data_IF_702451499103
#
_entry.id   IF_702451499103
#
_cell.length_a   1.000
_cell.length_b   1.000
_cell.length_c   1.000
_cell.angle_alpha   90.00
_cell.angle_beta   90.00
_cell.angle_gamma   90.00
#
_symmetry.space_group_name_H-M   'P 1'
#
loop_
_entity.id
_entity.type
_entity.pdbx_description
1 polymer ?
#
# COMPACT_ATOMS: atom_id res chain seq x y z
N UNK A 1 -38.24 29.03 20.57
CA UNK A 1 -39.36 29.57 20.24
C UNK A 1 -39.24 30.75 19.22
N UNK A 2 -39.81 30.71 18.18
CA UNK A 2 -39.87 31.88 17.10
C UNK A 2 -41.01 31.85 16.38
N UNK A 3 -41.88 33.21 16.82
CA UNK A 3 -43.11 33.14 16.10
C UNK A 3 -43.09 33.66 14.90
N UNK A 4 -44.18 32.83 14.36
CA UNK A 4 -45.31 32.87 13.18
C UNK A 4 -45.06 34.38 12.69
N UNK A 5 -45.23 35.10 11.53
CA UNK A 5 -45.62 36.12 11.15
C UNK A 5 -46.14 36.16 9.41
N UNK A 6 -47.91 35.95 9.41
CA UNK A 6 -48.16 36.30 8.48
C UNK A 6 -48.03 37.60 7.46
N UNK A 7 -47.56 37.59 5.95
CA UNK A 7 -47.65 38.74 4.85
C UNK A 7 -49.08 38.59 4.14
N UNK A 8 -49.75 39.34 4.51
CA UNK A 8 -51.10 39.67 3.49
C UNK A 8 -50.74 40.50 2.69
N UNK A 9 -51.19 40.75 1.64
CA UNK A 9 -51.67 41.54 0.26
C UNK A 9 -52.74 41.59 -0.72
N UNK A 10 -53.60 41.61 -0.19
CA UNK A 10 -54.43 41.60 -1.82
C UNK A 10 -54.76 42.42 -2.80
N UNK A 11 -55.73 42.36 -4.11
CA UNK A 11 -56.02 43.18 -4.95
C UNK A 11 -56.58 42.57 -6.29
N UNK A 12 -57.00 43.10 -6.86
CA UNK A 12 -58.55 42.15 -7.39
C UNK A 12 -58.42 42.16 -8.95
N UNK A 13 -59.77 41.82 -9.16
CA UNK A 13 -60.27 41.15 -10.55
C UNK A 13 -59.46 40.85 -11.71
N UNK A 14 -59.70 39.60 -11.84
CA UNK A 14 -59.83 39.44 -13.44
C UNK A 14 -60.87 38.43 -13.63
N UNK A 15 -61.57 38.84 -14.78
CA UNK A 15 -62.89 38.06 -15.55
C UNK A 15 -62.29 36.91 -16.27
N UNK A 16 -63.27 35.91 -15.52
CA UNK A 16 -63.50 34.16 -16.18
C UNK A 16 -63.47 34.42 -17.60
N UNK A 17 -62.38 34.34 -18.05
CA UNK A 17 -62.44 33.81 -19.49
C UNK A 17 -62.48 32.10 -19.34
N UNK A 18 -63.63 31.79 -20.03
CA UNK A 18 -64.31 30.35 -20.11
C UNK A 18 -63.63 30.24 -21.78
N UNK A 19 -62.51 29.40 -21.46
CA UNK A 19 -61.90 28.90 -23.00
C UNK A 19 -62.45 27.35 -23.14
N UNK A 20 -63.14 27.21 -24.18
CA UNK A 20 -64.16 25.93 -24.48
C UNK A 20 -62.91 24.86 -25.09
N UNK A 21 -62.66 23.70 -23.98
CA UNK A 21 -62.11 22.68 -24.46
C UNK A 21 -62.48 21.99 -25.35
N UNK A 22 -61.82 21.37 -26.62
CA UNK A 22 -62.60 20.29 -26.96
C UNK A 22 -62.95 18.86 -26.18
N UNK A 23 -64.06 18.05 -26.69
CA UNK A 23 -64.17 17.21 -26.21
C UNK A 23 -63.16 15.96 -26.62
N UNK A 24 -63.00 14.82 -25.43
CA UNK A 24 -62.11 13.81 -25.60
C UNK A 24 -61.81 12.95 -26.47
N UNK A 25 -61.06 12.60 -27.39
CA UNK A 25 -61.39 11.23 -28.46
C UNK A 25 -61.13 10.38 -27.31
N UNK A 26 -62.01 9.14 -27.35
CA UNK A 26 -62.22 8.10 -26.80
C UNK A 26 -61.59 7.25 -27.69
N UNK A 27 -60.19 6.34 -27.02
CA UNK A 27 -60.02 5.40 -28.41
C UNK A 27 -58.57 5.05 -27.60
N UNK A 28 -59.35 3.85 -26.98
CA UNK A 28 -59.01 2.51 -27.15
C UNK A 28 -57.37 2.38 -26.04
N UNK A 29 -57.66 1.84 -24.51
CA UNK A 29 -56.71 0.72 -23.67
C UNK A 29 -55.95 0.43 -24.47
N UNK A 30 -54.59 1.19 -24.03
CA UNK A 30 -53.02 0.26 -23.90
C UNK A 30 -52.40 0.66 -22.82
N UNK A 31 -52.49 -0.10 -21.58
CA UNK A 31 -51.22 0.56 -20.68
C UNK A 31 -50.09 -0.27 -21.23
N UNK A 32 -48.72 0.62 -21.29
CA UNK A 32 -47.84 -0.22 -21.16
C UNK A 32 -46.62 1.41 -20.53
N UNK A 33 -46.61 0.96 -19.44
CA UNK A 33 -45.44 1.97 -18.80
C UNK A 33 -44.09 1.60 -19.35
N UNK A 34 -43.69 2.54 -19.64
CA UNK A 34 -42.19 2.28 -20.76
C UNK A 34 -40.92 3.17 -19.30
N UNK A 35 -40.72 2.17 -18.47
CA UNK A 35 -39.80 2.42 -17.52
C UNK A 35 -38.50 2.07 -18.42
N UNK A 36 -37.85 3.52 -19.02
CA UNK A 36 -37.36 3.34 -19.31
C UNK A 36 -35.59 2.42 -18.72
N UNK A 37 -35.08 1.47 -18.82
CA UNK A 37 -34.21 1.20 -18.17
C UNK A 37 -32.77 1.31 -18.21
N UNK A 38 -32.19 1.75 -16.73
CA UNK A 38 -30.66 2.55 -17.01
C UNK A 38 -29.95 1.34 -16.80
N UNK A 39 -29.31 1.18 -17.85
CA UNK A 39 -27.84 -0.25 -17.73
C UNK A 39 -27.12 0.51 -16.96
N UNK A 40 -27.16 -0.09 -15.32
CA UNK A 40 -25.98 -0.22 -14.77
C UNK A 40 -25.32 -0.59 -15.45
N UNK A 41 -24.23 0.42 -15.33
CA UNK A 41 -22.59 -0.02 -15.58
C UNK A 41 -21.95 -0.95 -14.24
N UNK A 42 -21.84 -2.32 -14.19
CA UNK A 42 -21.02 -3.14 -13.54
C UNK A 42 -19.93 -2.58 -13.37
N UNK A 43 -19.33 -2.18 -12.66
CA UNK A 43 -18.08 -2.00 -12.56
C UNK A 43 -17.16 -3.03 -12.00
N UNK A 44 -16.56 -4.13 -12.62
CA UNK A 44 -15.92 -4.98 -12.06
C UNK A 44 -14.79 -4.56 -10.99
N UNK A 45 -14.45 -4.16 -9.78
CA UNK A 45 -13.33 -3.15 -9.63
C UNK A 45 -12.40 -4.88 -9.10
N UNK A 46 -11.65 -5.08 -10.03
CA UNK A 46 -10.77 -5.43 -9.89
C UNK A 46 -9.59 -5.42 -8.05
N UNK A 47 -10.11 -6.46 -7.90
CA UNK A 47 -9.22 -7.00 -6.77
C UNK A 47 -7.49 -6.25 -6.40
N UNK A 48 -6.93 -5.08 -6.34
CA UNK A 48 -5.43 -4.72 -6.47
C UNK A 48 -5.07 -5.80 -4.96
N UNK A 49 -3.92 -7.01 -5.69
CA UNK A 49 -3.54 -7.19 -4.71
C UNK A 49 -2.03 -6.73 -4.32
N UNK A 50 -2.23 -6.68 -2.63
CA UNK A 50 -0.73 -6.29 -2.20
C UNK A 50 -0.03 -7.11 -1.31
N UNK A 51 1.20 -6.52 -1.67
CA UNK A 51 2.40 -7.40 -1.13
C UNK A 51 1.68 -8.11 -0.14
N UNK A 52 1.90 -9.44 0.77
CA UNK A 52 2.06 -9.73 2.27
C UNK A 52 2.87 -8.69 3.26
N UNK A 53 2.79 -7.94 4.23
CA UNK A 53 3.40 -7.70 4.55
C UNK A 53 4.73 -7.99 4.74
N UNK A 54 5.71 -7.16 5.18
CA UNK A 54 7.15 -7.83 5.47
C UNK A 54 7.50 -6.66 7.20
N UNK A 55 6.72 -5.54 7.04
CA UNK A 55 7.35 -5.83 8.67
C UNK A 55 7.33 -6.86 9.54
N UNK A 56 8.40 -6.54 10.61
CA UNK A 56 8.38 -7.33 11.73
C UNK A 56 9.86 -7.94 12.02
N UNK A 57 10.35 -8.61 13.09
CA UNK A 57 12.07 -8.59 13.47
C UNK A 57 12.34 -10.38 12.57
N UNK A 58 13.28 -10.18 12.06
CA UNK A 58 13.43 -11.87 11.26
C UNK A 58 15.34 -11.90 11.77
N UNK A 59 15.30 -13.19 11.83
CA UNK A 59 16.42 -13.48 12.33
C UNK A 59 17.25 -13.89 10.75
N UNK A 60 18.34 -13.35 10.55
CA UNK A 60 18.76 -14.01 8.93
C UNK A 60 19.12 -15.00 9.09
N UNK A 61 19.24 -15.78 7.99
CA UNK A 61 19.02 -17.24 7.69
C UNK A 61 20.47 -18.22 8.01
N UNK A 62 21.62 -17.43 8.17
CA UNK A 62 23.26 -18.08 8.88
C UNK A 62 22.75 -18.26 10.97
N UNK A 63 21.80 -17.24 10.77
CA UNK A 63 21.32 -17.01 12.63
C UNK A 63 22.37 -15.47 12.86
N UNK A 64 22.98 -15.25 12.17
CA UNK A 64 23.64 -14.41 12.82
C UNK A 64 23.01 -12.87 13.60
N UNK A 65 21.95 -12.04 12.92
CA UNK A 65 21.75 -11.34 13.46
C UNK A 65 20.45 -10.92 13.28
N UNK A 66 19.74 -10.11 14.11
CA UNK A 66 18.06 -9.97 14.14
C UNK A 66 18.22 -8.51 12.92
N UNK A 67 17.23 -8.53 12.09
CA UNK A 67 17.19 -7.41 11.45
C UNK A 67 15.09 -7.02 11.25
N UNK A 68 15.44 -5.61 12.04
CA UNK A 68 13.66 -4.80 12.19
C UNK A 68 13.63 -4.10 10.80
N UNK A 69 12.46 -4.63 10.46
CA UNK A 69 11.85 -4.05 9.34
C UNK A 69 10.75 -3.33 9.58
N UNK A 70 10.37 -2.00 8.68
CA UNK A 70 8.94 -1.62 8.95
C UNK A 70 9.30 0.08 8.58
N UNK A 71 8.27 0.68 8.17
CA UNK A 71 8.45 2.25 7.82
C UNK A 71 9.49 3.00 8.02
N UNK A 72 9.88 3.74 6.32
CA UNK A 72 10.74 4.84 6.52
C UNK A 72 10.48 5.97 6.29
N UNK A 73 9.53 7.06 6.53
CA UNK A 73 8.77 7.44 5.19
C UNK A 73 7.83 7.22 4.55
N UNK A 74 7.86 7.37 3.12
CA UNK A 74 7.22 6.46 2.68
C UNK A 74 7.45 5.07 1.47
N UNK A 75 8.57 4.85 2.57
CA UNK A 75 9.32 3.40 2.00
C UNK A 75 8.59 2.35 3.13
N UNK A 76 9.30 1.34 3.08
CA UNK A 76 9.57 0.13 3.87
C UNK A 76 11.53 0.05 4.09
N UNK A 77 11.71 -0.14 5.23
CA UNK A 77 12.92 0.23 5.26
C UNK A 77 13.67 -1.17 6.46
N UNK A 78 14.74 -1.49 6.69
CA UNK A 78 15.37 -2.65 7.53
C UNK A 78 16.56 -2.22 7.95
N UNK A 79 17.00 -2.28 9.45
CA UNK A 79 18.01 -2.13 10.35
C UNK A 79 18.33 -3.44 11.06
N UNK A 80 19.79 -3.45 11.31
CA UNK A 80 20.36 -4.43 12.23
C UNK A 80 19.87 -3.92 13.93
N UNK A 81 18.56 -5.25 14.01
CA UNK A 81 18.37 -4.50 15.48
C UNK A 81 19.26 -5.47 16.18
N UNK A 82 20.27 -6.20 16.36
CA UNK A 82 21.03 -7.32 17.17
C UNK A 82 21.89 -7.65 16.47
N UNK A 83 22.87 -8.24 16.66
CA UNK A 83 23.98 -9.19 16.41
C UNK A 83 23.74 -10.51 17.02
N UNK A 84 23.37 -11.78 16.71
CA UNK A 84 23.17 -12.81 17.77
C UNK A 84 24.46 -13.97 17.82
N UNK A 85 24.84 -13.90 16.76
CA UNK A 85 26.52 -14.57 16.62
C UNK A 85 27.26 -13.42 15.76
N UNK A 86 28.61 -13.45 16.97
CA UNK A 86 29.80 -12.45 16.31
C UNK A 86 30.51 -13.71 15.61
N UNK A 87 30.48 -13.10 14.18
CA UNK A 87 31.53 -14.24 13.41
C UNK A 87 33.12 -13.97 13.91
N UNK A 88 33.68 -15.05 13.91
CA UNK A 88 35.43 -14.70 13.65
C UNK A 88 35.90 -13.77 13.00
N UNK A 89 36.48 -12.24 13.42
CA UNK A 89 37.07 -11.64 12.40
C UNK A 89 36.15 -10.41 12.30
N UNK A 90 34.77 -10.58 12.77
CA UNK A 90 33.53 -9.82 12.66
C UNK A 90 33.90 -8.09 13.45
N UNK A 91 34.19 -7.21 12.53
CA UNK A 91 34.22 -5.83 12.80
C UNK A 91 32.51 -5.69 13.51
N UNK A 92 33.40 -4.73 15.02
CA UNK A 92 31.65 -3.96 15.26
C UNK A 92 31.72 -2.66 14.51
N UNK A 93 32.34 -2.75 13.56
CA UNK A 93 31.59 -0.63 12.56
C UNK A 93 31.71 -1.79 10.95
N UNK A 94 31.24 -0.67 10.36
CA UNK A 94 31.03 -0.68 8.76
C UNK A 94 32.28 -0.62 7.79
N UNK A 95 33.51 -1.65 8.43
CA UNK A 95 35.04 -1.61 8.19
C UNK A 95 35.10 -1.58 6.49
N UNK A 96 34.33 -2.28 6.31
CA UNK A 96 34.42 -2.42 4.81
C UNK A 96 33.46 -1.51 3.64
N UNK A 97 33.18 -0.14 4.07
CA UNK A 97 32.20 0.91 3.43
C UNK A 97 33.02 1.06 2.31
N UNK A 98 33.03 1.45 1.38
CA UNK A 98 33.38 1.91 -0.14
C UNK A 98 33.76 3.25 0.38
N UNK A 99 32.71 3.73 1.35
CA UNK A 99 32.98 5.27 1.65
C UNK A 99 33.91 5.09 2.94
N UNK A 100 35.37 5.59 3.02
CA UNK A 100 35.58 5.74 4.32
C UNK A 100 35.12 6.89 5.79
N UNK A 101 34.94 7.34 5.12
CA UNK A 101 33.61 8.55 6.18
C UNK A 101 32.75 7.25 6.96
N UNK A 102 32.07 6.15 6.65
CA UNK A 102 31.20 5.44 7.02
C UNK A 102 31.83 4.34 7.68
N UNK A 103 32.82 3.92 7.79
CA UNK A 103 33.61 2.51 8.16
C UNK A 103 33.59 2.64 9.61
N UNK A 104 33.19 4.27 10.62
CA UNK A 104 33.26 4.31 11.63
C UNK A 104 32.01 3.70 12.14
N UNK A 105 30.95 3.83 11.43
CA UNK A 105 29.51 3.50 12.17
C UNK A 105 29.69 2.21 12.91
N UNK A 106 28.67 2.11 13.79
CA UNK A 106 28.61 1.17 14.36
C UNK A 106 27.78 -0.20 13.47
N UNK A 107 27.75 -1.35 13.61
CA UNK A 107 26.95 -2.57 13.14
C UNK A 107 25.79 -2.47 13.62
N UNK A 108 25.37 -2.36 14.35
CA UNK A 108 24.26 -2.54 15.19
C UNK A 108 23.33 -0.90 15.11
N UNK A 109 22.09 -0.67 14.80
CA UNK A 109 21.01 -0.06 14.33
C UNK A 109 21.55 0.54 13.16
N UNK A 110 22.42 0.04 12.29
CA UNK A 110 22.50 0.67 10.99
C UNK A 110 21.71 -0.21 9.67
N UNK A 111 20.81 0.94 8.95
CA UNK A 111 20.27 0.54 7.88
C UNK A 111 20.53 -0.54 6.76
N UNK A 112 20.58 -1.60 6.44
CA UNK A 112 20.67 -2.42 5.44
C UNK A 112 19.76 -2.60 4.65
N UNK A 113 18.51 -2.35 4.92
CA UNK A 113 17.07 -2.38 3.90
C UNK A 113 17.14 -1.17 3.58
N UNK A 114 16.74 -0.44 2.19
CA UNK A 114 16.16 0.84 1.79
C UNK A 114 15.37 0.87 0.62
N UNK A 115 14.14 1.77 0.55
CA UNK A 115 14.01 2.06 -0.52
C UNK A 115 12.89 0.87 -0.77
N UNK A 116 12.11 0.21 -0.39
CA UNK A 116 11.49 -1.07 -0.40
C UNK A 116 9.59 -0.41 -0.88
N UNK A 117 9.39 -0.92 -1.98
CA UNK A 117 7.76 -0.43 -2.36
C UNK A 117 7.26 -1.80 -2.84
N UNK A 118 5.80 -1.91 -2.52
CA UNK A 118 4.75 -2.97 -2.56
C UNK A 118 4.71 -2.96 -4.18
N UNK A 119 5.30 -3.98 -4.89
CA UNK A 119 5.06 -4.37 -6.21
C UNK A 119 3.90 -5.72 -6.57
N UNK A 120 3.28 -5.65 -5.69
CA UNK A 120 1.71 -6.42 -5.98
C UNK A 120 2.02 -7.86 -5.06
N UNK A 121 3.07 -8.96 -5.60
CA UNK A 121 3.47 -10.24 -4.95
C UNK A 121 4.56 -10.20 -4.23
N UNK A 122 5.28 -8.81 -4.63
CA UNK A 122 6.62 -9.08 -3.86
C UNK A 122 6.95 -7.17 -3.08
N UNK A 123 8.00 -7.15 -2.69
CA UNK A 123 8.88 -5.88 -2.18
C UNK A 123 9.76 -5.93 -2.86
N UNK A 124 10.38 -5.09 -3.57
CA UNK A 124 11.57 -4.79 -4.44
C UNK A 124 12.55 -3.13 -3.62
N UNK A 125 13.66 -3.29 -3.42
CA UNK A 125 14.02 -2.34 -2.98
C UNK A 125 15.87 -3.03 -3.02
N UNK A 126 16.53 -2.50 -1.90
CA UNK A 126 18.04 -2.22 -2.01
C UNK A 126 18.53 -2.79 -0.64
N UNK A 127 19.42 -3.66 -0.39
CA UNK A 127 20.23 -4.68 0.63
C UNK A 127 21.53 -4.07 0.32
N UNK A 128 21.91 -3.60 1.92
CA UNK A 128 23.20 -3.38 1.59
C UNK A 128 24.19 -4.61 2.64
N UNK A 129 25.07 -4.96 2.43
CA UNK A 129 25.82 -6.18 2.97
C UNK A 129 27.37 -5.52 3.68
N UNK A 130 27.45 -4.94 5.12
CA UNK A 130 28.64 -4.98 5.54
C UNK A 130 29.52 -5.77 6.05
N UNK A 131 29.52 -6.86 5.39
CA UNK A 131 30.68 -8.06 5.48
C UNK A 131 31.15 -7.78 3.85
N UNK A 132 31.22 -6.99 2.96
CA UNK A 132 31.62 -6.87 1.93
C UNK A 132 31.47 -5.45 1.42
N UNK A 133 30.74 -4.47 1.52
CA UNK A 133 30.61 -3.25 1.35
C UNK A 133 29.72 -3.05 0.16
N UNK A 134 28.88 -3.83 0.27
CA UNK A 134 28.42 -4.14 -1.34
C UNK A 134 26.65 -3.96 -0.84
N UNK A 135 26.18 -3.29 -2.04
CA UNK A 135 24.56 -2.69 -2.05
C UNK A 135 24.25 -3.23 -2.87
N UNK A 136 23.03 -4.32 -3.26
CA UNK A 136 22.18 -5.39 -3.94
C UNK A 136 20.95 -5.20 -4.24
N UNK A 137 20.28 -4.95 -6.09
CA UNK A 137 19.00 -4.93 -5.72
C UNK A 137 18.38 -6.26 -4.87
N UNK A 138 17.05 -6.05 -4.23
CA UNK A 138 16.68 -6.82 -3.35
C UNK A 138 15.45 -6.90 -3.59
N UNK A 139 14.92 -8.29 -3.57
CA UNK A 139 13.41 -8.67 -3.68
C UNK A 139 13.05 -9.30 -2.38
N UNK A 140 12.25 -8.91 -1.75
CA UNK A 140 11.40 -9.74 -0.42
C UNK A 140 10.07 -9.99 -0.73
N UNK A 141 9.90 -11.51 -0.53
CA UNK A 141 8.44 -11.95 -0.17
C UNK A 141 8.11 -12.76 1.07
N UNK A 142 7.28 -12.85 0.99
CA UNK A 142 6.92 -13.50 2.08
C UNK A 142 6.28 -14.76 2.24
N UNK A 143 6.79 -16.01 2.27
CA UNK A 143 6.45 -17.50 1.93
C UNK A 143 5.44 -17.79 2.85
N UNK A 144 4.65 -19.02 2.55
CA UNK A 144 3.28 -19.45 3.30
C UNK A 144 3.52 -19.78 4.57
N UNK A 145 4.61 -20.09 5.22
CA UNK A 145 5.53 -20.85 6.52
C UNK A 145 5.31 -19.49 7.04
N UNK A 146 5.28 -18.32 6.47
CA UNK A 146 5.46 -16.90 7.35
C UNK A 146 7.11 -16.63 7.82
N UNK A 147 7.94 -17.18 6.80
CA UNK A 147 9.21 -16.63 6.14
C UNK A 147 9.00 -15.88 5.80
N UNK A 148 10.47 -14.81 5.28
CA UNK A 148 10.42 -14.27 4.60
C UNK A 148 11.86 -14.83 3.34
N UNK A 149 11.80 -14.57 2.00
CA UNK A 149 12.57 -14.56 1.30
C UNK A 149 13.09 -13.34 0.75
N UNK A 150 14.52 -13.87 1.02
CA UNK A 150 14.79 -12.24 1.05
C UNK A 150 16.37 -12.58 -0.19
N UNK A 151 15.96 -11.72 -1.56
CA UNK A 151 16.77 -12.36 -2.56
C UNK A 151 17.43 -10.84 -3.05
N UNK A 152 18.68 -10.96 -2.84
CA UNK A 152 19.95 -10.04 -3.64
C UNK A 152 20.35 -10.74 -4.82
N UNK A 153 20.51 -9.59 -5.85
CA UNK A 153 20.91 -9.37 -7.40
C UNK A 153 22.24 -8.93 -7.66
N UNK A 154 23.30 -9.58 -8.19
CA UNK A 154 24.24 -8.85 -9.31
C UNK A 154 24.14 -9.10 -10.63
N UNK A 155 24.15 -8.08 -11.47
CA UNK A 155 23.04 -8.67 -12.74
C UNK A 155 22.58 -9.60 -12.88
N UNK A 156 22.58 -10.36 -14.07
CA UNK A 156 21.32 -11.86 -14.20
C UNK A 156 22.07 -12.88 -12.59
N UNK A 157 22.70 -12.80 -11.93
CA UNK A 157 22.81 -13.88 -11.04
C UNK A 157 22.12 -13.09 -9.69
N UNK A 158 21.57 -14.19 -9.10
CA UNK A 158 20.68 -14.03 -7.17
C UNK A 158 20.57 -14.87 -6.73
N UNK A 159 21.10 -14.81 -5.45
CA UNK A 159 20.72 -15.80 -3.98
C UNK A 159 20.53 -15.47 -3.55
N UNK A 160 19.29 -16.37 -2.31
CA UNK A 160 18.08 -16.38 -1.78
C UNK A 160 18.36 -16.67 -0.51
N UNK A 161 18.26 -15.72 0.46
CA UNK A 161 18.10 -16.52 1.67
C UNK A 161 17.17 -16.45 2.78
N UNK A 162 16.21 -17.08 3.35
CA UNK A 162 15.24 -17.59 3.95
C UNK A 162 15.28 -17.91 5.67
N UNK A 163 14.63 -16.06 5.97
CA UNK A 163 14.68 -15.06 6.97
C UNK A 163 13.62 -15.77 7.74
N UNK A 164 14.05 -16.66 8.97
CA UNK A 164 12.91 -16.67 9.77
C UNK A 164 12.33 -15.51 11.04
N UNK A 165 10.66 -15.10 11.31
CA UNK A 165 10.67 -14.66 12.91
C UNK A 165 11.56 -14.85 13.51
N UNK A 166 11.79 -13.41 13.93
CA UNK A 166 12.47 -13.67 15.46
C UNK A 166 11.25 -13.25 16.85
N UNK A 167 10.61 -14.34 17.52
CA UNK A 167 10.02 -14.18 18.30
C UNK A 167 10.42 -13.66 19.64
#
# INVERSE_FOLDING_TARGET
MYKSKLYNAGHPNRRLTIVRLPAPADNSRMTITRIAAALGALTLAGAANAAQPIAGRWITEDGSAIVQVGPCGSSTCGRIAAVLKQRSGAAATDVNNPDAKLRSRAIVGMPILSGFSDAGDDWRGRIYDPRNGKTYKSIVSRAADGTLKVKGCVAFICQTQTWKSAR
#
